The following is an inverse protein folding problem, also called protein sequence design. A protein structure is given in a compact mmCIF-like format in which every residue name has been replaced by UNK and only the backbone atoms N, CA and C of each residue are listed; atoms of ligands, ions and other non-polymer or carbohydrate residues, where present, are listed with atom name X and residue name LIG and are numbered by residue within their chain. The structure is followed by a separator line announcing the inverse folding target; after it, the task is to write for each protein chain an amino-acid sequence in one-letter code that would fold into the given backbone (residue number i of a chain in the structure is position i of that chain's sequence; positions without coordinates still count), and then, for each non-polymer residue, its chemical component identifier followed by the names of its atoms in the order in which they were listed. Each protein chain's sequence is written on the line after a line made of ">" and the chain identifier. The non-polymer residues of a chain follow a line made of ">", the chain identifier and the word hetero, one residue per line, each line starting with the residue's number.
data_IF_348341702407
#
_entry.id   IF_348341702407
#
_cell.length_a   1.000
_cell.length_b   1.000
_cell.length_c   1.000
_cell.angle_alpha   90.00
_cell.angle_beta   90.00
_cell.angle_gamma   90.00
#
_symmetry.space_group_name_H-M   'P 1'
#
loop_
_entity.id
_entity.type
_entity.pdbx_description
1 polymer ?
#
# COMPACT_ATOMS: atom_id res chain seq x y z
N UNK A 1 10.71 9.12 -13.03
CA UNK A 1 9.03 9.89 -12.79
C UNK A 1 8.66 9.52 -11.76
N UNK A 2 8.23 10.43 -10.44
CA UNK A 2 8.30 9.89 -9.17
C UNK A 2 6.14 9.70 -8.89
N UNK A 3 5.34 10.70 -9.74
CA UNK A 3 3.76 10.81 -9.76
C UNK A 3 3.71 11.41 -10.62
N UNK A 4 2.57 11.46 -10.84
CA UNK A 4 2.26 12.58 -11.95
C UNK A 4 0.31 12.90 -11.47
N UNK A 5 -0.02 13.79 -11.91
CA UNK A 5 -1.08 14.22 -12.02
C UNK A 5 -1.40 14.92 -13.35
N UNK A 6 -2.92 14.47 -13.40
CA UNK A 6 -4.05 15.49 -14.45
C UNK A 6 -4.36 16.85 -13.18
N UNK A 7 -3.66 17.72 -13.85
CA UNK A 7 -4.29 19.16 -13.40
C UNK A 7 -5.42 19.91 -14.27
N UNK A 8 -6.42 20.69 -13.63
CA UNK A 8 -7.87 21.40 -14.03
C UNK A 8 -6.78 22.62 -14.64
N UNK A 9 -6.81 23.21 -15.55
CA UNK A 9 -6.49 24.32 -15.97
C UNK A 9 -7.49 26.03 -15.96
N UNK A 10 -8.72 25.70 -15.69
CA UNK A 10 -9.93 26.31 -15.47
C UNK A 10 -9.94 27.13 -13.90
N UNK A 11 -9.47 26.21 -13.12
CA UNK A 11 -9.92 26.31 -11.20
C UNK A 11 -7.97 25.78 -10.87
N UNK A 12 -7.98 27.18 -9.47
CA UNK A 12 -7.21 26.80 -8.79
C UNK A 12 -7.53 26.18 -7.85
N UNK A 13 -6.28 24.99 -7.12
CA UNK A 13 -5.84 24.39 -6.48
C UNK A 13 -4.75 23.50 -5.51
N UNK A 14 -4.82 23.29 -4.69
CA UNK A 14 -4.10 22.07 -4.14
C UNK A 14 -3.80 20.93 -4.77
N UNK A 15 -2.79 20.62 -4.73
CA UNK A 15 -2.67 19.39 -5.56
C UNK A 15 -1.36 18.74 -4.47
N UNK A 16 -1.92 17.05 -4.36
CA UNK A 16 -0.76 16.61 -3.36
C UNK A 16 -0.48 15.56 -4.65
N UNK A 17 0.99 15.37 -4.41
CA UNK A 17 1.71 14.29 -4.98
C UNK A 17 2.54 13.27 -4.06
N UNK A 18 2.38 11.60 -4.06
CA UNK A 18 2.98 10.81 -3.36
C UNK A 18 4.56 10.43 -3.61
N UNK A 19 5.08 10.94 -2.74
CA UNK A 19 6.67 11.75 -2.77
C UNK A 19 7.47 10.27 -2.10
N UNK A 20 6.89 9.56 -1.37
CA UNK A 20 7.24 8.23 -0.34
C UNK A 20 8.53 7.84 -0.53
N UNK A 21 8.48 7.09 -2.11
CA UNK A 21 9.31 6.57 -2.27
C UNK A 21 10.88 7.41 -2.60
N UNK A 22 10.59 8.40 -2.69
CA UNK A 22 11.49 9.36 -2.87
C UNK A 22 12.57 9.98 -1.65
N UNK A 23 11.53 10.47 -0.65
CA UNK A 23 11.79 10.27 0.45
C UNK A 23 12.81 9.11 1.36
N UNK A 24 12.25 7.88 1.02
CA UNK A 24 12.52 6.92 1.70
C UNK A 24 13.76 6.26 1.30
N UNK A 25 14.55 6.69 -0.28
CA UNK A 25 15.61 6.62 -1.04
C UNK A 25 16.48 7.69 -0.26
N UNK A 26 16.17 8.81 -0.11
CA UNK A 26 16.90 10.29 0.93
C UNK A 26 17.14 9.50 2.28
N UNK A 27 16.05 9.66 2.73
CA UNK A 27 16.89 9.09 4.73
C UNK A 27 17.63 7.93 4.28
N UNK A 28 17.93 7.17 3.28
CA UNK A 28 18.88 5.91 3.02
C UNK A 28 20.42 6.80 2.98
N UNK A 29 20.22 7.80 1.79
CA UNK A 29 21.55 8.38 1.21
C UNK A 29 21.19 9.70 1.78
N UNK A 30 21.98 9.98 3.16
CA UNK A 30 22.01 11.09 3.61
C UNK A 30 23.06 12.08 2.95
N UNK A 31 24.16 11.67 2.09
CA UNK A 31 25.61 12.24 2.24
C UNK A 31 25.10 12.94 0.80
N UNK A 32 23.90 12.97 0.20
CA UNK A 32 24.38 14.08 -1.30
C UNK A 32 23.09 14.58 -0.85
N UNK A 33 22.81 16.23 -1.45
CA UNK A 33 21.56 17.02 -1.55
C UNK A 33 20.53 16.48 -2.64
N UNK A 34 19.36 16.29 -2.10
CA UNK A 34 18.27 16.14 -3.59
C UNK A 34 17.02 16.76 -3.58
N UNK A 35 17.23 16.62 -4.52
CA UNK A 35 16.07 17.74 -5.09
C UNK A 35 14.76 17.47 -5.61
N UNK A 36 13.29 17.84 -5.41
CA UNK A 36 12.36 17.44 -6.32
C UNK A 36 12.03 18.33 -7.59
N UNK A 37 12.09 17.72 -8.67
CA UNK A 37 11.73 18.74 -10.01
C UNK A 37 10.10 18.42 -10.07
N UNK A 38 9.88 19.14 -10.69
CA UNK A 38 8.43 19.46 -11.03
C UNK A 38 8.12 19.90 -12.67
N UNK A 39 7.91 19.46 -13.38
CA UNK A 39 7.26 19.44 -14.78
C UNK A 39 6.14 19.65 -15.22
N UNK A 40 5.58 20.45 -16.32
CA UNK A 40 4.15 20.62 -16.36
C UNK A 40 4.22 20.45 -18.41
N UNK A 41 3.41 19.33 -18.35
CA UNK A 41 3.32 18.56 -20.13
C UNK A 41 1.75 18.57 -20.33
N UNK A 42 1.66 18.88 -21.63
CA UNK A 42 0.25 19.11 -22.25
C UNK A 42 0.12 17.95 -22.27
N UNK A 43 -1.35 17.24 -21.88
CA UNK A 43 -2.02 15.69 -22.03
C UNK A 43 -1.53 15.39 -23.00
N UNK A 44 -1.88 16.47 -24.36
CA UNK A 44 -1.88 16.06 -25.93
C UNK A 44 -1.19 17.06 -26.85
N UNK A 45 -0.54 16.15 -27.95
CA UNK A 45 0.58 16.78 -28.78
C UNK A 45 -0.32 17.93 -29.41
N UNK A 46 0.12 19.10 -29.37
CA UNK A 46 -0.49 20.35 -29.82
C UNK A 46 -0.26 21.60 -29.70
N UNK A 47 0.25 22.27 -31.00
CA UNK A 47 0.83 23.72 -30.21
C UNK A 47 -0.66 24.19 -29.36
N UNK A 48 -1.65 24.11 -29.44
CA UNK A 48 -2.71 24.67 -28.20
C UNK A 48 -2.73 24.56 -27.01
N UNK A 49 -2.48 23.15 -27.06
CA UNK A 49 -2.49 22.28 -25.89
C UNK A 49 -1.10 22.48 -25.04
N UNK A 50 -0.28 22.68 -25.45
CA UNK A 50 1.06 23.00 -24.86
C UNK A 50 1.07 24.36 -24.62
N UNK A 51 0.35 25.54 -25.29
CA UNK A 51 -0.15 26.65 -25.04
C UNK A 51 -0.85 26.88 -23.40
N UNK A 52 -1.83 26.28 -23.37
CA UNK A 52 -2.62 25.97 -22.54
C UNK A 52 -1.75 25.35 -21.21
N UNK A 53 -1.08 24.31 -21.57
CA UNK A 53 0.03 24.48 -20.33
C UNK A 53 0.76 25.03 -19.47
N UNK A 54 1.42 25.96 -20.43
CA UNK A 54 1.80 27.09 -19.79
C UNK A 54 0.91 27.56 -18.81
N UNK A 55 -0.45 27.85 -18.80
CA UNK A 55 -0.74 28.74 -17.87
C UNK A 55 -0.75 27.66 -16.35
N UNK A 56 -0.39 26.71 -16.21
CA UNK A 56 0.10 26.06 -15.00
C UNK A 56 1.11 26.97 -14.29
N UNK A 57 1.11 28.01 -13.28
CA UNK A 57 1.97 28.23 -12.45
C UNK A 57 2.08 27.95 -10.69
N UNK A 58 2.95 27.91 -10.17
CA UNK A 58 3.15 27.60 -8.46
C UNK A 58 3.25 28.81 -8.06
N UNK A 59 3.23 28.75 -6.59
CA UNK A 59 3.44 29.75 -6.19
C UNK A 59 4.45 29.95 -5.73
N UNK A 60 5.04 31.06 -5.59
CA UNK A 60 6.35 31.66 -5.48
C UNK A 60 7.13 31.22 -4.08
N UNK A 61 8.26 31.12 -3.82
CA UNK A 61 8.81 30.52 -2.83
C UNK A 61 9.46 31.94 -2.27
N UNK A 62 8.96 33.28 -2.24
CA UNK A 62 9.97 34.29 -2.38
C UNK A 62 9.88 34.77 -0.64
N UNK A 63 10.56 35.73 -0.08
CA UNK A 63 10.78 35.96 1.57
C UNK A 63 9.23 36.97 1.30
N UNK A 64 9.17 37.71 0.28
CA UNK A 64 8.02 39.47 0.33
C UNK A 64 6.71 39.05 -0.47
N UNK A 65 6.31 37.69 -0.13
CA UNK A 65 4.75 37.23 -0.74
C UNK A 65 4.76 36.72 0.03
N UNK A 66 3.15 37.71 0.45
CA UNK A 66 1.81 36.69 1.61
C UNK A 66 2.40 35.14 1.56
N UNK A 67 2.52 34.41 2.43
CA UNK A 67 2.38 33.08 2.65
C UNK A 67 1.64 31.88 1.84
N UNK A 68 0.62 32.39 1.20
CA UNK A 68 -0.76 31.93 0.80
C UNK A 68 -0.31 31.19 -0.32
N UNK A 69 -0.41 29.29 -0.52
CA UNK A 69 0.09 28.64 -1.60
C UNK A 69 1.16 28.23 -2.03
N UNK A 70 2.30 28.47 -1.15
CA UNK A 70 3.55 28.22 -1.33
C UNK A 70 3.55 26.02 -1.21
N UNK A 71 4.33 25.65 -2.30
CA UNK A 71 4.26 24.44 -2.03
C UNK A 71 4.73 23.78 -0.22
N UNK A 72 4.78 22.82 -0.45
CA UNK A 72 5.21 22.10 1.33
C UNK A 72 5.48 20.95 0.52
N UNK A 73 6.15 19.87 1.62
CA UNK A 73 6.22 18.50 1.65
C UNK A 73 5.73 18.48 3.09
N UNK A 74 4.90 17.69 3.27
CA UNK A 74 4.00 17.12 4.17
C UNK A 74 4.49 15.71 4.95
N UNK A 75 5.76 15.38 5.80
CA UNK A 75 6.02 14.13 6.02
C UNK A 75 4.90 13.72 7.14
N UNK A 76 4.19 12.57 7.21
CA UNK A 76 4.03 12.08 8.37
C UNK A 76 4.73 11.13 9.36
N UNK A 77 5.42 11.27 9.89
CA UNK A 77 5.89 9.98 10.83
C UNK A 77 5.57 9.31 12.15
N UNK A 78 5.29 8.04 11.86
CA UNK A 78 4.12 7.06 12.51
C UNK A 78 5.54 6.37 13.38
N UNK A 79 5.63 6.55 14.50
CA UNK A 79 6.12 4.86 15.56
C UNK A 79 5.85 3.73 15.44
N UNK A 80 6.39 2.89 14.48
CA UNK A 80 5.72 1.59 14.05
C UNK A 80 6.00 0.87 15.14
N UNK A 81 6.84 0.90 16.52
CA UNK A 81 6.88 0.04 17.61
C UNK A 81 5.01 0.00 18.30
N UNK A 82 4.98 1.60 18.29
CA UNK A 82 3.29 2.01 18.64
C UNK A 82 2.66 2.17 17.75
N UNK A 83 2.41 2.01 16.92
CA UNK A 83 1.45 2.30 15.47
C UNK A 83 1.58 0.96 14.52
N UNK A 84 2.42 0.10 14.72
CA UNK A 84 2.57 -0.63 13.44
C UNK A 84 2.32 -1.94 14.39
N UNK A 85 2.45 -3.15 13.59
CA UNK A 85 1.81 -4.61 14.13
C UNK A 85 2.95 -5.02 14.76
N UNK A 86 2.03 -5.33 16.03
CA UNK A 86 2.96 -6.43 17.16
C UNK A 86 3.77 -7.21 17.01
N UNK A 87 3.85 -8.12 15.29
CA UNK A 87 4.13 -9.47 15.00
C UNK A 87 3.10 -10.49 15.24
N UNK A 88 3.66 -11.20 15.83
CA UNK A 88 2.89 -12.53 16.12
C UNK A 88 1.67 -12.20 17.62
N UNK A 89 1.10 -12.36 17.39
CA UNK A 89 -0.24 -11.97 18.53
C UNK A 89 -0.05 -13.26 19.74
N UNK A 90 0.68 -12.60 20.89
CA UNK A 90 1.09 -13.03 22.23
C UNK A 90 0.01 -13.18 22.95
N UNK A 91 -0.50 -14.23 23.46
CA UNK A 91 -1.67 -14.57 24.37
C UNK A 91 -1.47 -13.97 25.78
N UNK A 92 -2.24 -12.84 25.79
CA UNK A 92 -2.38 -11.60 26.67
C UNK A 92 -2.51 -10.21 25.99
N UNK A 93 -3.22 -9.40 26.13
CA UNK A 93 -3.55 -7.81 26.09
C UNK A 93 -2.82 -7.13 24.79
N UNK A 94 -2.77 -7.30 24.12
CA UNK A 94 -2.50 -5.76 23.09
C UNK A 94 -3.69 -6.46 22.08
N UNK A 95 -4.81 -5.17 22.14
CA UNK A 95 -5.40 -5.24 21.48
C UNK A 95 -4.83 -4.30 19.79
N UNK A 96 -3.78 -4.56 19.57
CA UNK A 96 -2.93 -3.82 18.34
C UNK A 96 -3.06 -4.81 17.37
N UNK A 97 -2.70 -4.80 15.98
CA UNK A 97 -2.46 -5.56 14.71
C UNK A 97 -1.56 -6.47 15.24
N UNK A 98 -1.63 -7.82 14.80
CA UNK A 98 -1.13 -8.73 15.21
C UNK A 98 -1.17 -9.92 14.14
N UNK A 99 -0.85 -10.89 13.94
CA UNK A 99 -0.79 -11.89 13.46
C UNK A 99 -0.91 -13.46 13.98
N UNK A 100 -2.09 -13.54 13.83
CA UNK A 100 -2.45 -14.71 14.57
C UNK A 100 -2.39 -16.33 13.66
N UNK A 101 -2.23 -17.29 14.62
CA UNK A 101 -2.10 -18.86 14.02
C UNK A 101 -3.40 -18.82 13.41
N UNK A 102 -3.73 -19.58 12.41
CA UNK A 102 -4.56 -20.03 11.85
C UNK A 102 -4.42 -21.15 10.75
N UNK A 103 -4.51 -22.31 10.99
CA UNK A 103 -4.32 -23.77 10.27
C UNK A 103 -5.14 -24.29 9.81
N UNK A 104 -4.93 -24.18 7.87
CA UNK A 104 -6.58 -24.50 7.18
C UNK A 104 -5.83 -26.03 7.12
N UNK A 105 -6.80 -27.51 7.69
CA UNK A 105 -6.79 -28.22 7.30
C UNK A 105 -7.58 -29.03 5.60
N UNK A 106 -7.45 -28.90 4.73
CA UNK A 106 -7.68 -29.56 3.30
C UNK A 106 -9.04 -30.54 3.50
N UNK A 107 -8.27 -31.80 4.30
CA UNK A 107 -8.95 -32.90 4.74
C UNK A 107 -10.00 -32.79 5.47
N UNK A 108 -10.60 -31.44 6.66
CA UNK A 108 -11.56 -31.00 7.19
C UNK A 108 -12.47 -30.35 6.02
N UNK A 109 -12.10 -29.71 4.62
CA UNK A 109 -13.12 -28.97 4.09
C UNK A 109 -13.65 -29.73 3.32
N UNK A 110 -15.07 -30.00 3.36
CA UNK A 110 -16.04 -30.82 2.32
C UNK A 110 -15.56 -30.14 0.92
N UNK A 111 -15.14 -29.12 0.65
CA UNK A 111 -14.68 -28.64 -1.04
C UNK A 111 -13.21 -28.98 -1.63
N UNK A 112 -12.24 -29.52 -0.19
CA UNK A 112 -10.54 -29.77 -0.45
C UNK A 112 -10.87 -31.10 -0.60
N UNK A 113 -11.09 -31.71 0.30
CA UNK A 113 -11.05 -33.49 0.75
C UNK A 113 -10.36 -33.87 0.04
N UNK A 114 -11.34 -34.50 -0.96
CA UNK A 114 -11.19 -35.27 -2.05
C UNK A 114 -10.18 -35.29 -3.65
N UNK A 115 -9.58 -33.67 -3.44
CA UNK A 115 -8.83 -33.29 -5.05
C UNK A 115 -7.41 -33.03 -4.71
N UNK A 116 -6.88 -31.94 -3.36
CA UNK A 116 -6.11 -31.89 -3.31
C UNK A 116 -5.35 -32.75 -2.48
N UNK A 117 -4.07 -33.27 -2.95
CA UNK A 117 -3.30 -34.67 -2.61
C UNK A 117 -2.21 -34.08 -1.73
N UNK A 118 -1.47 -32.56 -1.70
CA UNK A 118 -0.51 -31.73 -1.08
C UNK A 118 -0.20 -31.05 -0.84
N UNK A 119 -0.11 -29.97 0.11
CA UNK A 119 -0.17 -30.69 1.74
C UNK A 119 -1.29 -30.62 1.70
N UNK A 120 -1.89 -31.78 3.03
CA UNK A 120 -2.89 -32.22 3.56
C UNK A 120 -3.50 -30.74 4.17
N UNK A 121 -2.54 -29.77 4.77
CA UNK A 121 -3.41 -28.80 5.35
C UNK A 121 -2.09 -27.78 5.51
N UNK A 122 -2.33 -26.39 6.01
CA UNK A 122 -0.82 -25.23 5.99
C UNK A 122 -1.48 -24.46 7.14
N UNK A 123 -0.32 -23.71 7.27
CA UNK A 123 -0.56 -22.77 8.73
C UNK A 123 -0.63 -21.45 7.62
N UNK A 124 -1.88 -20.85 7.20
CA UNK A 124 -2.29 -19.67 6.64
C UNK A 124 -2.02 -18.34 7.19
N UNK A 125 -2.26 -18.48 8.93
CA UNK A 125 -2.03 -17.20 9.72
C UNK A 125 -3.19 -16.27 9.14
N UNK A 126 -3.87 -15.47 10.30
CA UNK A 126 -4.57 -14.44 9.91
C UNK A 126 -4.01 -12.80 10.64
N UNK A 127 -4.52 -11.69 10.17
CA UNK A 127 -4.41 -10.63 10.81
C UNK A 127 -5.21 -10.47 11.85
N UNK A 128 -5.55 -9.89 12.83
CA UNK A 128 -6.20 -9.73 13.95
C UNK A 128 -5.79 -8.31 14.95
N UNK A 129 -6.94 -7.89 15.97
CA UNK A 129 -6.51 -6.56 16.04
C UNK A 129 -6.67 -5.43 15.71
N UNK A 130 -6.88 -4.14 16.22
CA UNK A 130 -6.94 -2.81 15.71
C UNK A 130 -5.72 -2.02 15.60
N UNK A 131 -6.10 -1.06 15.01
CA UNK A 131 -5.03 0.14 14.90
C UNK A 131 -5.03 1.11 15.46
N UNK A 132 -4.01 1.59 16.28
CA UNK A 132 -4.08 2.80 16.81
C UNK A 132 -4.11 4.41 16.02
N UNK A 133 -5.52 4.70 16.19
CA UNK A 133 -5.63 5.89 15.16
C UNK A 133 -4.75 7.16 15.87
N UNK A 134 -4.35 8.06 14.87
CA UNK A 134 -3.58 8.92 15.40
C UNK A 134 -4.66 10.22 15.79
N UNK A 135 -4.30 10.85 16.98
CA UNK A 135 -4.99 11.68 17.38
C UNK A 135 -4.71 13.10 16.80
N UNK A 136 -5.66 14.27 16.97
CA UNK A 136 -5.92 15.49 15.86
C UNK A 136 -4.47 15.86 15.84
N UNK A 137 -4.24 16.63 14.33
CA UNK A 137 -4.81 16.66 13.27
C UNK A 137 -5.06 16.14 11.83
N UNK A 138 -4.52 15.08 12.46
CA UNK A 138 -4.84 14.22 11.07
C UNK A 138 -5.52 12.89 10.58
N UNK A 139 -6.54 14.03 9.95
CA UNK A 139 -8.09 12.99 9.50
C UNK A 139 -7.51 12.32 7.97
N UNK A 140 -6.70 11.08 8.04
CA UNK A 140 -6.05 10.56 6.98
C UNK A 140 -7.31 9.43 6.41
N UNK A 141 -8.20 9.04 7.54
CA UNK A 141 -9.47 8.16 7.17
C UNK A 141 -8.90 7.12 8.64
N UNK A 142 -9.76 6.20 8.91
CA UNK A 142 -9.49 5.19 9.56
C UNK A 142 -8.70 3.85 9.25
N UNK A 143 -7.56 3.46 10.14
CA UNK A 143 -6.71 2.89 10.06
C UNK A 143 -7.23 1.63 10.31
N UNK A 144 -7.17 0.14 9.52
CA UNK A 144 -7.33 -1.06 9.58
C UNK A 144 -6.17 -2.19 9.97
N UNK A 145 -6.36 -3.19 10.30
CA UNK A 145 -5.28 -4.48 10.46
C UNK A 145 -5.46 -5.19 9.26
N UNK A 146 -3.90 -5.13 8.23
CA UNK A 146 -4.09 -5.83 7.25
C UNK A 146 -2.81 -6.42 6.59
N UNK A 147 -2.94 -7.20 5.52
CA UNK A 147 -1.91 -8.27 4.98
C UNK A 147 -1.01 -7.23 4.65
N UNK A 148 0.67 -7.29 5.50
CA UNK A 148 1.42 -6.22 4.71
C UNK A 148 1.88 -7.18 3.50
N UNK A 149 2.80 -8.52 3.59
CA UNK A 149 3.49 -9.35 3.19
C UNK A 149 2.71 -10.85 3.46
N UNK A 150 2.71 -11.42 2.21
CA UNK A 150 2.31 -12.56 2.25
C UNK A 150 2.82 -13.49 1.24
N UNK A 151 2.94 -14.60 0.93
CA UNK A 151 4.00 -16.16 0.46
C UNK A 151 2.80 -16.90 -0.35
N UNK A 152 3.42 -17.28 -1.37
CA UNK A 152 2.31 -18.27 -2.82
C UNK A 152 2.94 -19.59 -1.97
N UNK A 153 1.74 -20.52 -1.91
CA UNK A 153 1.80 -21.88 -1.35
C UNK A 153 1.29 -22.74 -3.19
N UNK A 154 2.78 -23.59 -2.86
CA UNK A 154 2.34 -24.85 -3.68
C UNK A 154 1.50 -25.53 -3.41
N UNK A 155 0.73 -26.14 -4.43
CA UNK A 155 -0.48 -27.28 -3.81
C UNK A 155 -0.47 -27.94 -5.18
N UNK A 156 -0.55 -29.63 -4.79
CA UNK A 156 -0.37 -30.41 -5.96
C UNK A 156 -2.01 -31.08 -5.78
N UNK A 157 -2.89 -31.55 -6.71
CA UNK A 157 -3.85 -31.75 -6.79
C UNK A 157 -4.53 -32.23 -8.07
N UNK A 158 -5.91 -32.77 -8.20
CA UNK A 158 -5.99 -33.90 -9.63
C UNK A 158 -7.35 -32.97 -9.90
N UNK A 159 -6.69 -32.61 -10.91
CA UNK A 159 -7.63 -32.59 -12.48
C UNK A 159 -8.11 -33.39 -13.61
N UNK A 160 -9.21 -32.82 -13.85
CA UNK A 160 -10.07 -34.01 -14.60
C UNK A 160 -10.14 -33.47 -15.59
N UNK A 161 -9.75 -34.06 -17.24
CA UNK A 161 -8.79 -33.98 -18.54
C UNK A 161 -9.81 -34.78 -18.96
N UNK A 162 -10.89 -34.99 -19.74
CA UNK A 162 -11.39 -35.85 -20.54
C UNK A 162 -12.28 -36.64 -19.63
N UNK A 163 -11.64 -37.89 -19.83
CA UNK A 163 -12.12 -39.29 -19.09
C UNK A 163 -10.79 -39.57 -18.11
N UNK A 164 -9.78 -39.09 -18.23
CA UNK A 164 -9.00 -39.37 -17.53
C UNK A 164 -8.30 -37.95 -16.05
N UNK A 165 -7.67 -38.33 -14.82
CA UNK A 165 -7.18 -37.47 -14.02
C UNK A 165 -6.44 -37.84 -14.34
N UNK A 166 -5.50 -36.33 -13.97
CA UNK A 166 -3.78 -35.66 -13.79
C UNK A 166 -3.74 -35.53 -12.45
N UNK A 167 -2.68 -35.31 -12.36
CA UNK A 167 -2.28 -34.76 -11.12
C UNK A 167 -1.22 -33.48 -11.58
N UNK A 168 -1.58 -32.01 -11.33
CA UNK A 168 -1.01 -30.55 -11.64
C UNK A 168 -0.34 -30.26 -10.36
N UNK A 169 0.51 -29.62 -10.47
CA UNK A 169 1.10 -28.65 -9.37
C UNK A 169 0.66 -27.13 -9.88
N UNK A 170 0.66 -26.32 -8.73
CA UNK A 170 0.47 -24.68 -9.33
C UNK A 170 1.54 -24.18 -7.88
N UNK A 171 1.53 -23.02 -7.79
CA UNK A 171 1.58 -21.85 -6.92
C UNK A 171 0.65 -21.13 -6.79
N UNK A 172 -0.51 -21.05 -5.79
CA UNK A 172 -1.27 -20.29 -5.55
C UNK A 172 -0.83 -19.04 -4.59
N UNK A 173 -0.78 -17.70 -5.18
CA UNK A 173 -0.38 -16.67 -4.67
C UNK A 173 -1.42 -15.84 -3.34
N UNK A 174 -0.57 -15.39 -2.45
CA UNK A 174 -1.23 -14.90 -0.84
C UNK A 174 -1.70 -15.69 0.13
N UNK A 175 -1.29 -16.90 -0.10
CA UNK A 175 -1.75 -17.94 0.93
C UNK A 175 -1.47 -17.97 2.10
N UNK A 176 -0.13 -17.86 2.27
CA UNK A 176 0.25 -17.14 4.06
C UNK A 176 0.69 -16.18 4.01
N UNK A 177 0.11 -15.74 4.96
CA UNK A 177 0.38 -14.34 5.56
C UNK A 177 1.68 -14.54 6.83
N UNK A 178 2.65 -13.69 5.71
CA UNK A 178 4.16 -13.76 6.29
C UNK A 178 3.97 -12.04 7.45
N UNK A 179 3.39 -11.05 7.31
CA UNK A 179 3.32 -10.02 7.85
C UNK A 179 1.73 -9.12 8.16
N UNK A 180 1.60 -8.97 9.40
CA UNK A 180 0.32 -8.57 9.90
C UNK A 180 0.66 -6.97 9.66
N UNK A 181 0.23 -5.64 9.43
CA UNK A 181 0.60 -4.14 10.06
C UNK A 181 -1.14 -3.44 9.62
N UNK A 182 -0.69 -1.89 10.40
CA UNK A 182 -1.70 -1.17 9.88
C UNK A 182 -2.01 -0.05 8.66
N UNK A 183 -2.42 -0.53 7.81
CA UNK A 183 -3.05 -0.13 6.64
C UNK A 183 -3.92 1.56 6.74
N UNK A 184 -3.84 2.07 5.65
CA UNK A 184 -4.86 3.32 5.77
C UNK A 184 -5.96 2.93 4.74
N UNK A 185 -7.74 2.80 5.03
CA UNK A 185 -8.32 2.34 3.64
C UNK A 185 -8.29 3.24 2.82
N UNK A 186 -7.56 4.40 2.71
CA UNK A 186 -7.71 5.61 1.97
C UNK A 186 -6.52 6.36 1.12
N UNK A 187 -5.52 5.29 1.19
CA UNK A 187 -4.85 5.73 -0.27
C UNK A 187 -5.26 6.26 -1.69
N UNK A 188 -6.54 6.24 -1.82
CA UNK A 188 -7.43 6.92 -2.63
C UNK A 188 -7.34 8.37 -2.44
N UNK A 189 -6.36 9.42 -2.95
CA UNK A 189 -6.00 10.45 -3.34
C UNK A 189 -7.52 11.46 -3.43
N UNK A 190 -7.93 12.32 -2.83
CA UNK A 190 -8.80 12.94 -2.85
C UNK A 190 -7.76 15.12 -2.88
#
# INVERSE_FOLDING_TARGET
>A
LIDSRLVPILYSGWKSLDVTQAVHYWMKNANTPMYLEIWVEAERVGSYAAEVAKHVHFGTQGPADKIIGKPELVLYTLNLEEYGGAGDCRVKKSGMCCRQEHFINFRELTWTQYWIIEPPGYQAFRCAGSCKQPTWPFHYGERSCAVLESVSLPIMYLVKKGDYTEVEVAEFPSMIVEKCGCVMDNASVM
#
